data_IF_128781962264
#
_entry.id   IF_128781962264
#
_cell.length_a   1.000
_cell.length_b   1.000
_cell.length_c   1.000
_cell.angle_alpha   90.00
_cell.angle_beta   90.00
_cell.angle_gamma   90.00
#
_symmetry.space_group_name_H-M   'P 1'
#
loop_
_entity.id
_entity.type
_entity.pdbx_description
1 polymer ?
#
# COMPACT_ATOMS: atom_id res chain seq x y z
N UNK A 1 1.40 -13.01 10.62
CA UNK A 1 2.39 -13.11 9.40
C UNK A 1 1.00 -13.44 8.02
N UNK A 2 1.87 -12.97 7.33
CA UNK A 2 0.92 -13.16 6.03
C UNK A 2 1.74 -13.76 5.02
N UNK A 3 1.40 -14.56 3.82
CA UNK A 3 2.42 -15.12 3.04
C UNK A 3 2.89 -14.15 1.76
N UNK A 4 4.24 -13.80 1.40
CA UNK A 4 5.23 -13.14 0.48
C UNK A 4 3.94 -12.99 -1.07
N UNK A 5 3.49 -13.95 -1.63
CA UNK A 5 2.83 -14.31 -2.68
C UNK A 5 1.48 -14.04 -2.38
N UNK A 6 1.03 -13.28 -2.93
CA UNK A 6 -0.63 -13.24 -3.27
C UNK A 6 -1.17 -13.42 -4.56
N UNK A 7 -2.25 -13.91 -5.11
CA UNK A 7 -2.95 -13.63 -6.11
C UNK A 7 -3.02 -11.99 -6.96
N UNK A 8 -2.77 -12.42 -7.87
CA UNK A 8 -2.33 -10.69 -8.29
C UNK A 8 -3.87 -10.61 -8.80
N UNK A 9 -4.78 -10.87 -8.96
CA UNK A 9 -6.16 -10.79 -8.99
C UNK A 9 -6.66 -9.91 -7.58
N UNK A 10 -5.84 -10.47 -6.53
CA UNK A 10 -6.41 -9.52 -5.21
C UNK A 10 -5.15 -8.23 -4.95
N UNK A 11 -4.16 -8.23 -5.58
CA UNK A 11 -3.33 -7.35 -5.81
C UNK A 11 -3.58 -6.14 -6.63
N UNK A 12 -4.00 -6.68 -7.86
CA UNK A 12 -4.16 -5.63 -8.98
C UNK A 12 -5.27 -4.76 -8.70
N UNK A 13 -5.57 -3.43 -9.17
CA UNK A 13 -6.75 -2.25 -9.10
C UNK A 13 -6.57 -1.51 -7.56
N UNK A 14 -5.40 -2.21 -6.34
CA UNK A 14 -5.71 -1.86 -5.24
C UNK A 14 -5.13 -0.51 -4.90
N UNK A 15 -3.94 -0.41 -6.18
CA UNK A 15 -2.79 0.68 -4.91
C UNK A 15 -2.94 1.91 -6.19
N UNK A 16 -4.27 1.76 -7.26
CA UNK A 16 -4.21 2.98 -8.83
C UNK A 16 -3.12 2.02 -9.97
N UNK A 17 -3.21 2.86 -10.66
CA UNK A 17 -2.55 2.82 -12.06
C UNK A 17 -0.92 2.51 -12.05
N UNK A 18 -0.06 3.45 -10.98
CA UNK A 18 0.86 3.92 -10.95
C UNK A 18 1.45 2.58 -9.93
N UNK A 19 0.55 2.28 -8.77
CA UNK A 19 0.90 1.01 -8.22
C UNK A 19 0.81 -0.53 -8.49
N UNK A 20 -0.33 -0.88 -9.18
CA UNK A 20 0.23 -1.45 -10.51
C UNK A 20 1.04 -1.79 -11.37
N UNK A 21 1.57 -0.81 -11.59
CA UNK A 21 2.88 -1.24 -12.52
C UNK A 21 4.13 -1.43 -11.21
N UNK A 22 4.14 -1.12 -10.20
CA UNK A 22 5.42 -1.47 -9.24
C UNK A 22 4.95 -2.53 -8.92
N UNK A 23 4.00 -3.73 -8.88
CA UNK A 23 3.87 -4.63 -8.78
C UNK A 23 4.74 -5.64 -9.08
N UNK A 24 5.77 -6.55 -8.40
CA UNK A 24 6.63 -7.64 -9.11
C UNK A 24 5.21 -8.82 -9.28
N UNK A 25 5.08 -9.06 -10.85
CA UNK A 25 4.39 -10.54 -11.22
C UNK A 25 5.31 -11.81 -11.13
N UNK A 26 5.00 -13.34 -10.76
CA UNK A 26 5.73 -14.05 -10.45
C UNK A 26 5.10 -14.96 -11.78
N UNK A 27 6.06 -15.36 -12.63
CA UNK A 27 5.45 -16.40 -13.69
C UNK A 27 5.30 -17.39 -13.40
N UNK A 28 3.66 -18.18 -13.61
CA UNK A 28 3.48 -19.51 -13.27
C UNK A 28 4.90 -20.53 -13.76
N UNK A 29 4.67 -20.97 -12.74
CA UNK A 29 5.46 -22.94 -12.70
C UNK A 29 5.07 -23.43 -13.61
N UNK A 30 6.08 -23.92 -14.28
CA UNK A 30 5.66 -24.97 -15.26
C UNK A 30 5.39 -24.35 -16.95
N UNK A 31 4.52 -24.69 -17.73
CA UNK A 31 4.47 -23.87 -18.86
C UNK A 31 3.95 -22.62 -18.84
N UNK A 32 4.35 -21.69 -18.66
CA UNK A 32 3.78 -20.13 -18.50
C UNK A 32 3.28 -19.86 -19.86
N UNK A 33 2.99 -20.57 -20.73
CA UNK A 33 2.83 -19.91 -22.24
C UNK A 33 1.56 -20.55 -22.13
N UNK A 34 0.81 -21.60 -21.49
CA UNK A 34 0.02 -22.05 -21.45
C UNK A 34 -1.91 -20.69 -21.63
N UNK A 35 -2.55 -20.94 -22.50
CA UNK A 35 -3.28 -20.35 -22.77
C UNK A 35 -3.04 -18.86 -23.44
N UNK A 36 -1.64 -19.04 -23.78
CA UNK A 36 -1.58 -17.62 -24.87
C UNK A 36 -1.13 -18.05 -25.92
N UNK A 37 -1.83 -17.58 -26.77
CA UNK A 37 -1.56 -17.58 -28.25
C UNK A 37 -0.29 -16.85 -29.16
N UNK A 38 0.07 -17.67 -30.05
CA UNK A 38 1.25 -16.94 -30.58
C UNK A 38 0.77 -15.65 -31.39
N UNK A 39 -0.24 -15.08 -31.42
CA UNK A 39 -0.80 -13.78 -32.25
C UNK A 39 -0.63 -13.33 -30.50
N UNK A 40 -1.08 -13.36 -30.05
CA UNK A 40 -0.67 -13.06 -28.31
C UNK A 40 0.83 -12.26 -27.97
N UNK A 41 1.48 -13.53 -28.39
CA UNK A 41 2.56 -13.78 -28.10
C UNK A 41 3.26 -12.28 -29.06
N UNK A 42 3.05 -12.29 -30.45
CA UNK A 42 3.29 -11.52 -31.34
C UNK A 42 3.42 -10.34 -31.34
N UNK A 43 1.96 -9.63 -30.69
CA UNK A 43 1.64 -8.30 -30.03
C UNK A 43 2.75 -7.49 -29.32
N UNK A 44 3.75 -8.08 -29.20
CA UNK A 44 4.64 -7.78 -27.69
C UNK A 44 3.90 -7.32 -26.81
N UNK A 45 2.93 -7.19 -25.96
CA UNK A 45 2.37 -6.91 -25.08
C UNK A 45 2.19 -7.36 -23.65
N UNK A 46 3.02 -6.44 -22.71
CA UNK A 46 4.03 -6.93 -21.72
C UNK A 46 2.85 -7.21 -20.60
N UNK A 47 1.53 -6.08 -20.35
CA UNK A 47 0.71 -6.08 -20.02
C UNK A 47 -0.12 -7.40 -19.66
N UNK A 48 -0.31 -7.87 -21.27
CA UNK A 48 -1.52 -8.68 -21.28
C UNK A 48 -0.86 -10.01 -21.31
N UNK A 49 0.12 -10.05 -22.13
CA UNK A 49 1.12 -11.27 -21.55
C UNK A 49 1.38 -11.85 -19.76
N UNK A 50 1.63 -10.25 -18.79
CA UNK A 50 2.01 -10.80 -17.50
C UNK A 50 0.69 -11.42 -16.75
N UNK A 51 -0.98 -10.65 -17.35
CA UNK A 51 -1.98 -11.17 -17.15
C UNK A 51 -2.04 -12.31 -16.87
N UNK A 52 -1.69 -13.22 -18.34
CA UNK A 52 -1.97 -14.69 -18.27
C UNK A 52 -1.03 -15.17 -17.94
N UNK A 53 0.03 -15.09 -17.66
CA UNK A 53 1.53 -15.99 -17.57
C UNK A 53 1.55 -15.95 -15.73
N UNK A 54 1.05 -14.93 -15.19
CA UNK A 54 1.22 -14.88 -13.95
C UNK A 54 0.03 -14.81 -12.79
N UNK A 55 -0.14 -16.12 -12.16
CA UNK A 55 -1.23 -15.89 -11.69
C UNK A 55 -0.98 -15.12 -10.26
N UNK A 56 0.19 -15.22 -9.64
CA UNK A 56 0.79 -14.90 -8.55
C UNK A 56 1.67 -13.60 -8.58
N UNK A 57 1.65 -12.49 -7.83
CA UNK A 57 2.47 -11.55 -7.46
C UNK A 57 3.26 -11.91 -6.05
N UNK A 58 4.31 -10.81 -5.85
CA UNK A 58 4.91 -10.26 -4.51
C UNK A 58 3.96 -9.03 -3.84
N UNK A 59 3.75 -9.25 -2.24
CA UNK A 59 2.35 -8.29 -1.83
C UNK A 59 3.51 -6.71 -1.70
N UNK A 60 2.98 -5.71 -2.24
CA UNK A 60 3.18 -4.60 -2.54
C UNK A 60 3.41 -4.09 -0.61
N UNK A 61 2.12 -4.45 -0.39
CA UNK A 61 2.71 -3.48 1.03
C UNK A 61 1.51 -4.97 2.11
N UNK A 62 1.65 -4.53 3.67
CA UNK A 62 1.06 -5.14 4.17
C UNK A 62 -0.50 -5.03 4.20
N UNK A 63 -0.96 -4.56 3.71
CA UNK A 63 -2.53 -4.26 3.94
C UNK A 63 -3.40 -4.97 2.94
N UNK A 64 -3.13 -5.15 1.98
CA UNK A 64 -3.93 -6.29 1.29
C UNK A 64 -4.44 -7.90 1.96
N UNK A 65 -2.49 -7.80 2.24
CA UNK A 65 -2.86 -9.51 2.77
C UNK A 65 -3.49 -9.35 4.17
N UNK A 66 -3.39 -8.62 5.13
CA UNK A 66 -4.00 -8.15 5.67
C UNK A 66 -5.47 -7.92 6.07
N UNK A 67 -6.30 -7.14 5.21
CA UNK A 67 -7.45 -7.04 4.44
C UNK A 67 -8.15 -8.96 4.09
N UNK A 68 -7.34 -9.21 3.46
CA UNK A 68 -7.74 -11.08 3.11
C UNK A 68 -8.40 -11.28 4.40
N UNK A 69 -6.90 -11.43 5.03
CA UNK A 69 -6.97 -12.55 6.69
C UNK A 69 -8.19 -12.34 7.50
N UNK A 70 -8.37 -10.49 7.71
CA UNK A 70 -9.86 -10.38 8.34
C UNK A 70 -11.03 -10.97 7.93
N UNK A 71 -11.09 -10.48 6.22
CA UNK A 71 -12.49 -10.90 5.89
C UNK A 71 -12.62 -12.57 5.87
N UNK A 72 -11.27 -13.50 5.78
CA UNK A 72 -11.17 -15.18 5.67
C UNK A 72 -12.00 -15.21 7.42
N UNK A 73 -10.95 -14.82 8.31
CA UNK A 73 -11.35 -15.32 9.74
C UNK A 73 -12.73 -14.06 10.58
N UNK A 74 -13.20 -13.86 9.56
CA UNK A 74 -14.31 -12.49 10.30
C UNK A 74 -15.30 -13.35 11.47
N UNK A 75 -15.36 -14.38 11.48
CA UNK A 75 -16.27 -14.81 12.40
C UNK A 75 -15.38 -15.75 13.68
N UNK A 76 -14.10 -15.53 13.38
CA UNK A 76 -13.13 -16.34 14.54
C UNK A 76 -12.28 -15.36 15.33
N UNK A 77 -12.61 -13.86 15.07
CA UNK A 77 -11.60 -12.31 15.05
C UNK A 77 -12.92 -12.05 16.14
N UNK A 78 -12.20 -11.17 17.44
CA UNK A 78 -13.31 -10.31 18.23
C UNK A 78 -12.85 -8.92 17.54
N UNK A 79 -14.18 -7.93 17.71
CA UNK A 79 -13.56 -6.67 16.98
C UNK A 79 -14.25 -5.25 17.86
N UNK A 80 -12.88 -4.48 18.68
CA UNK A 80 -11.95 -4.29 17.46
C UNK A 80 -10.51 -5.06 17.47
N UNK A 81 -10.37 -5.28 16.32
CA UNK A 81 -8.64 -6.11 16.43
C UNK A 81 -8.28 -5.58 15.94
N UNK A 82 -7.08 -5.18 16.82
CA UNK A 82 -5.32 -4.72 16.75
C UNK A 82 -4.61 -5.73 16.15
N UNK A 83 -3.67 -5.21 15.60
CA UNK A 83 -2.64 -6.21 15.07
C UNK A 83 -1.52 -5.17 14.96
N UNK A 84 -0.09 -6.23 15.09
CA UNK A 84 0.83 -5.37 13.99
C UNK A 84 1.86 -6.44 12.79
N UNK A 85 2.29 -6.14 12.08
CA UNK A 85 3.12 -7.01 11.53
C UNK A 85 4.03 -6.03 11.24
N UNK A 86 5.35 -7.38 10.97
CA UNK A 86 6.82 -6.37 10.38
C UNK A 86 7.27 -7.73 9.62
N UNK A 87 7.35 -7.42 7.98
CA UNK A 87 7.54 -8.01 7.52
C UNK A 87 7.99 -7.27 5.90
N UNK A 88 8.88 -7.99 5.18
CA UNK A 88 8.99 -7.50 3.95
C UNK A 88 8.24 -7.26 2.95
N UNK A 89 8.09 -6.58 2.33
CA UNK A 89 7.57 -5.72 0.92
C UNK A 89 8.37 -5.56 -0.15
N UNK A 90 8.11 -5.91 -1.32
CA UNK A 90 8.25 -5.55 -2.58
C UNK A 90 8.12 -4.70 -3.58
N UNK A 91 8.38 -3.51 -4.02
CA UNK A 91 7.80 -2.43 -5.04
C UNK A 91 9.12 -2.28 -6.29
N UNK A 92 9.11 -2.92 -7.58
CA UNK A 92 9.68 -2.97 -8.30
C UNK A 92 9.95 -0.52 -9.06
N UNK A 93 9.96 0.11 -8.21
CA UNK A 93 10.91 1.06 -8.10
C UNK A 93 11.72 1.31 -8.99
N UNK A 94 12.29 2.22 -9.48
CA UNK A 94 13.24 2.46 -9.94
C UNK A 94 14.55 2.60 -8.71
N UNK A 95 15.45 2.11 -8.66
CA UNK A 95 16.13 2.13 -7.33
C UNK A 95 16.90 3.83 -7.53
N UNK A 96 17.10 4.07 -5.91
CA UNK A 96 17.30 5.53 -5.44
C UNK A 96 17.69 5.25 -4.41
N UNK A 97 18.64 6.29 -3.97
CA UNK A 97 18.80 6.59 -2.15
C UNK A 97 17.43 6.59 -1.31
N UNK A 98 17.60 5.98 -0.44
CA UNK A 98 16.03 5.98 0.18
C UNK A 98 15.12 4.61 -0.13
N UNK A 99 15.65 4.07 -1.62
CA UNK A 99 13.83 3.50 -2.17
C UNK A 99 15.02 2.02 -2.84
N UNK A 100 14.24 0.55 -2.01
CA UNK A 100 14.58 0.12 -2.49
C UNK A 100 13.51 -0.84 -2.99
N UNK A 101 13.70 -1.59 -3.48
CA UNK A 101 13.02 -3.09 -3.85
C UNK A 101 12.10 -4.03 -3.21
N UNK A 102 12.61 -4.36 -1.79
CA UNK A 102 12.65 -5.22 -0.85
C UNK A 102 13.06 -3.95 0.08
N UNK A 103 11.86 -4.19 1.29
CA UNK A 103 12.09 -3.60 2.55
C UNK A 103 10.94 -3.94 3.61
N UNK A 104 11.44 -4.05 4.91
CA UNK A 104 10.63 -3.90 5.99
C UNK A 104 9.61 -3.14 5.71
N UNK A 105 8.84 -3.24 6.08
CA UNK A 105 7.25 -2.63 7.37
C UNK A 105 7.27 -3.10 8.25
N UNK A 106 6.86 -2.18 8.77
CA UNK A 106 6.44 -1.89 10.67
C UNK A 106 4.54 -1.51 10.49
N UNK A 107 3.70 -2.32 10.69
CA UNK A 107 2.22 -1.55 10.48
C UNK A 107 1.44 -2.04 12.06
N UNK A 108 0.70 -1.45 12.03
CA UNK A 108 -0.12 -1.41 13.23
C UNK A 108 -1.33 -0.88 12.88
N UNK A 109 -2.40 -1.84 12.85
CA UNK A 109 -3.43 -1.83 12.43
C UNK A 109 -5.13 -2.14 13.30
N UNK A 110 -5.77 -0.90 13.47
CA UNK A 110 -7.13 -0.97 14.00
C UNK A 110 -8.28 -1.66 13.32
N UNK A 111 -8.62 -2.89 13.10
CA UNK A 111 -10.14 -2.86 12.30
C UNK A 111 -11.51 -3.10 13.14
N UNK A 112 -12.73 -2.59 12.87
CA UNK A 112 -14.21 -2.63 13.56
C UNK A 112 -14.07 -1.65 14.30
N UNK A 113 -13.70 -0.34 14.94
CA UNK A 113 -14.14 0.92 15.54
C UNK A 113 -13.83 2.08 14.88
N UNK A 114 -14.73 2.88 14.78
CA UNK A 114 -14.56 4.38 14.27
C UNK A 114 -14.05 5.73 15.00
N UNK A 115 -13.99 5.01 16.49
CA UNK A 115 -13.17 5.53 17.47
C UNK A 115 -12.15 6.30 16.88
N UNK A 116 -11.43 7.88 17.03
CA UNK A 116 -10.72 8.37 17.06
C UNK A 116 -10.20 8.42 17.47
N UNK A 117 -10.36 7.95 19.17
CA UNK A 117 -8.78 6.82 19.97
C UNK A 117 -8.06 6.05 19.34
N UNK A 118 -8.54 5.73 18.30
CA UNK A 118 -7.51 4.81 17.64
C UNK A 118 -6.45 5.46 16.61
N UNK A 119 -6.46 6.63 16.40
CA UNK A 119 -5.36 7.32 15.73
C UNK A 119 -4.41 7.84 16.93
N UNK A 120 -5.31 8.53 18.56
CA UNK A 120 -4.04 8.51 19.40
C UNK A 120 -3.30 7.53 20.14
N UNK A 121 -3.74 6.48 19.94
CA UNK A 121 -2.89 4.90 20.53
C UNK A 121 -2.13 4.82 19.49
N UNK A 122 -2.49 5.05 18.23
CA UNK A 122 -1.74 4.70 16.80
C UNK A 122 0.02 5.94 16.70
N UNK A 123 -0.49 6.90 17.24
CA UNK A 123 0.35 8.35 17.83
C UNK A 123 1.38 7.52 18.67
N UNK A 124 0.68 7.19 19.52
CA UNK A 124 1.44 6.62 21.31
C UNK A 124 2.47 5.67 20.82
N UNK A 125 1.62 4.93 20.09
CA UNK A 125 2.63 3.66 19.58
C UNK A 125 4.13 4.06 18.98
N UNK A 126 3.96 5.22 17.81
CA UNK A 126 5.12 5.76 17.47
C UNK A 126 6.06 6.81 18.22
N UNK A 127 5.54 7.47 18.90
CA UNK A 127 5.90 8.19 20.13
C UNK A 127 7.11 6.98 20.89
N UNK A 128 6.30 6.13 21.56
CA UNK A 128 7.04 5.04 22.33
C UNK A 128 8.24 4.15 21.67
N UNK A 129 7.98 3.78 20.49
CA UNK A 129 9.30 3.45 19.66
C UNK A 129 10.17 3.99 19.30
N UNK A 130 10.02 5.30 18.77
CA UNK A 130 11.20 6.07 18.82
C UNK A 130 11.79 6.70 19.92
N UNK A 131 11.40 6.77 20.51
CA UNK A 131 11.75 6.85 22.46
C UNK A 131 12.68 6.05 23.32
N UNK A 132 12.07 4.63 22.41
CA UNK A 132 13.07 3.57 23.12
C UNK A 132 14.24 3.43 22.26
N UNK A 133 14.16 4.07 21.51
CA UNK A 133 15.08 4.11 20.06
C UNK A 133 16.41 5.31 20.38
N UNK A 134 15.90 5.90 21.19
CA UNK A 134 16.52 7.77 21.67
C UNK A 134 16.26 8.24 20.78
N UNK A 135 15.67 8.28 19.05
CA UNK A 135 15.32 8.91 18.28
C UNK A 135 14.70 9.93 18.22
N UNK A 136 15.01 11.57 18.29
CA UNK A 136 13.75 11.97 18.42
C UNK A 136 13.52 12.46 17.21
N UNK A 137 11.91 12.73 16.91
CA UNK A 137 11.24 12.89 15.90
C UNK A 137 10.23 14.11 15.88
N UNK A 138 9.56 14.37 14.60
CA UNK A 138 8.44 15.29 14.59
C UNK A 138 7.19 14.28 13.66
N UNK A 139 6.11 14.49 14.76
CA UNK A 139 4.78 13.84 13.98
C UNK A 139 4.16 14.81 13.23
N UNK A 140 4.04 14.46 12.19
CA UNK A 140 3.06 15.55 11.54
C UNK A 140 1.72 14.80 11.02
N UNK A 141 1.13 15.66 11.93
CA UNK A 141 -0.41 15.28 11.39
C UNK A 141 -1.49 15.65 10.51
N UNK A 142 -2.12 15.34 9.60
CA UNK A 142 -3.55 15.72 8.77
C UNK A 142 -4.55 15.14 8.92
N UNK A 143 -5.34 15.80 8.33
CA UNK A 143 -6.56 15.50 8.27
C UNK A 143 -7.10 15.98 6.64
N UNK A 144 -7.51 15.34 6.07
CA UNK A 144 -7.91 15.83 4.64
C UNK A 144 -9.29 16.26 4.75
N UNK A 145 -10.16 16.26 5.49
CA UNK A 145 -11.61 17.37 6.08
C UNK A 145 -10.79 19.19 6.48
N UNK A 146 -9.48 19.11 7.04
CA UNK A 146 -8.86 20.36 7.05
C UNK A 146 -8.37 21.12 5.72
N UNK A 147 -7.82 20.38 4.63
CA UNK A 147 -7.13 20.23 3.27
C UNK A 147 -8.44 20.63 2.48
N UNK A 148 -9.51 20.01 2.86
CA UNK A 148 -10.92 20.35 1.99
C UNK A 148 -11.87 21.48 2.23
N UNK A 149 -11.80 21.75 3.45
CA UNK A 149 -12.26 22.85 3.91
C UNK A 149 -11.64 24.18 3.68
N UNK A 150 -9.80 24.19 3.66
CA UNK A 150 -8.87 25.14 2.96
C UNK A 150 -9.35 25.19 1.92
N UNK A 151 -9.40 24.50 0.85
CA UNK A 151 -9.99 24.44 -0.58
C UNK A 151 -11.13 24.99 -1.19
N UNK A 152 -12.30 25.02 -0.07
CA UNK A 152 -13.62 25.71 0.17
C UNK A 152 -13.66 26.71 0.07
N UNK A 153 -12.67 27.70 1.40
CA UNK A 153 -12.41 28.71 2.26
C UNK A 153 -11.92 29.79 0.76
N UNK A 154 -11.00 29.14 -0.12
CA UNK A 154 -10.49 30.05 -1.17
C UNK A 154 -11.26 29.66 -2.49
N UNK A 155 -11.88 29.31 -2.35
CA UNK A 155 -13.15 28.35 -3.39
C UNK A 155 -12.88 28.02 -4.53
N UNK A 156 -11.78 26.93 -4.19
CA UNK A 156 -10.92 26.12 -5.36
C UNK A 156 -11.39 24.80 -4.69
N UNK A 157 -12.35 24.49 -4.34
CA UNK A 157 -12.96 23.56 -3.70
C UNK A 157 -12.70 21.90 -5.11
N UNK A 158 -12.64 22.39 -6.20
CA UNK A 158 -12.75 21.35 -7.20
C UNK A 158 -11.28 21.07 -7.37
N UNK A 159 -10.30 21.71 -6.95
CA UNK A 159 -8.92 21.77 -7.02
C UNK A 159 -8.32 20.91 -5.92
N UNK A 160 -8.77 20.52 -5.30
CA UNK A 160 -8.21 19.93 -3.99
C UNK A 160 -7.26 18.80 -4.11
N UNK A 161 -7.85 18.20 -5.31
CA UNK A 161 -6.28 17.07 -5.63
C UNK A 161 -4.96 18.00 -6.04
N UNK A 162 -5.12 19.11 -6.20
CA UNK A 162 -3.66 19.66 -7.20
C UNK A 162 -3.39 20.16 -6.17
N UNK A 163 -4.18 21.16 -4.69
CA UNK A 163 -3.86 21.36 -4.05
C UNK A 163 -2.76 20.97 -2.90
N UNK A 164 -3.27 19.75 -2.83
CA UNK A 164 -2.69 18.72 -2.02
C UNK A 164 -1.60 18.15 -2.29
N UNK A 165 -1.29 17.99 -3.54
CA UNK A 165 -0.11 17.66 -4.22
C UNK A 165 1.10 19.04 -4.65
N UNK A 166 0.28 20.23 -4.47
CA UNK A 166 1.53 21.23 -4.41
C UNK A 166 1.52 21.65 -3.10
N UNK A 167 0.87 21.11 -2.25
CA UNK A 167 1.43 21.22 -0.21
C UNK A 167 2.56 19.70 0.05
N UNK A 168 2.05 18.75 -0.71
CA UNK A 168 2.82 17.50 -0.50
C UNK A 168 5.05 17.89 -0.89
N UNK A 169 4.50 18.89 -2.52
CA UNK A 169 5.45 19.17 -2.87
C UNK A 169 6.78 20.24 -1.94
N UNK A 170 5.86 20.84 -1.57
CA UNK A 170 6.59 21.82 -0.19
C UNK A 170 7.67 21.59 0.49
N UNK A 171 7.44 20.82 0.73
CA UNK A 171 8.81 20.46 1.87
C UNK A 171 9.69 19.60 1.18
N UNK A 172 9.51 19.41 -0.74
CA UNK A 172 10.68 18.74 -1.50
C UNK A 172 11.53 19.37 -2.03
N UNK A 173 10.72 20.92 -2.32
CA UNK A 173 11.53 21.76 -3.22
C UNK A 173 11.43 23.01 -2.46
N UNK A 174 11.21 23.40 -1.59
CA UNK A 174 11.37 24.08 -0.21
C UNK A 174 10.69 25.95 -0.66
#
# INVERSE_FOLDING_TARGET
ETPAMENLSTLMGKYGEEGDKLLFKILNSGDCFSGITDEELSERNAVRFGMKACEKGLRYDLTVPFARYVVQHRNDIAFPFKRYQIQPVWRADRPQKGRYREFYQCDGDVVGSDSLVNEVELIQIMDEVFRRFGIRVCIKMNNRKILSGIAEIIGEADKIVDITVAIDKLDKIG
#
